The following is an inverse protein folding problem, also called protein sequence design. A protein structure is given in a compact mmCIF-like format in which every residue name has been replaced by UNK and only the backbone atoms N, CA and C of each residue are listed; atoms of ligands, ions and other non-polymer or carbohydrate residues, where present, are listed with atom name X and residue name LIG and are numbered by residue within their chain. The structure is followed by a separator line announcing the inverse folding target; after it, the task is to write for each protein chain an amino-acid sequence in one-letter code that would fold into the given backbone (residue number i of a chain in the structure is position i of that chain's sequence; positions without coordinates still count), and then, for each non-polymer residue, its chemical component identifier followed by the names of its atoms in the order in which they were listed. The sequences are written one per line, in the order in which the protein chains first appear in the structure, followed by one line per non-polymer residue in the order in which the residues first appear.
data_IF_498395153416
#
_entry.id   IF_498395153416
#
_cell.length_a   1.000
_cell.length_b   1.000
_cell.length_c   1.000
_cell.angle_alpha   90.00
_cell.angle_beta   90.00
_cell.angle_gamma   90.00
#
_symmetry.space_group_name_H-M   'P 1'
#
loop_
_entity.id
_entity.type
_entity.pdbx_description
1 polymer ?
#
# COMPACT_ATOMS: atom_id res chain seq x y z
N UNK A 1 6.12 2.52 -36.78
CA UNK A 1 5.85 1.27 -36.16
C UNK A 1 6.35 1.12 -34.29
N UNK A 2 7.49 1.26 -34.74
CA UNK A 2 8.51 0.82 -33.51
C UNK A 2 8.85 1.72 -32.79
N UNK A 3 8.84 2.67 -33.22
CA UNK A 3 9.82 4.21 -32.64
C UNK A 3 8.26 5.10 -32.40
N UNK A 4 7.38 4.85 -32.50
CA UNK A 4 6.00 5.20 -31.77
C UNK A 4 5.53 4.79 -30.50
N UNK A 5 5.83 3.48 -30.57
CA UNK A 5 5.49 2.47 -29.22
C UNK A 5 6.79 3.19 -28.09
N UNK A 6 7.77 3.38 -28.66
CA UNK A 6 9.34 3.74 -27.93
C UNK A 6 9.04 5.05 -27.15
N UNK A 7 8.68 6.09 -28.07
CA UNK A 7 8.39 7.17 -27.74
C UNK A 7 6.96 7.38 -26.54
N UNK A 8 5.93 6.70 -26.76
CA UNK A 8 4.71 6.66 -25.98
C UNK A 8 5.27 5.93 -24.86
N UNK A 9 6.09 4.53 -24.83
CA UNK A 9 6.74 4.58 -23.28
C UNK A 9 7.32 5.40 -23.01
N UNK A 10 8.88 5.51 -23.05
CA UNK A 10 9.20 7.16 -22.52
C UNK A 10 8.26 8.35 -22.13
N UNK A 11 7.29 8.78 -23.03
CA UNK A 11 6.25 10.25 -22.56
C UNK A 11 5.40 8.98 -21.31
N UNK A 12 5.39 8.21 -21.17
CA UNK A 12 4.19 7.53 -20.17
C UNK A 12 5.54 7.50 -18.69
N UNK A 13 6.58 6.57 -19.16
CA UNK A 13 7.42 6.89 -18.01
C UNK A 13 8.17 8.13 -17.15
N UNK A 14 8.71 9.04 -18.09
CA UNK A 14 8.56 10.80 -17.68
C UNK A 14 7.42 10.87 -17.07
N UNK A 15 5.83 10.70 -17.48
CA UNK A 15 5.09 11.15 -16.49
C UNK A 15 5.10 10.45 -15.21
N UNK A 16 5.28 8.99 -14.79
CA UNK A 16 5.27 8.52 -14.18
C UNK A 16 6.34 9.01 -13.08
N UNK A 17 7.87 9.20 -13.17
CA UNK A 17 8.50 10.17 -12.56
C UNK A 17 9.17 11.33 -12.37
N UNK A 18 7.72 12.26 -13.15
CA UNK A 18 7.73 13.61 -12.67
C UNK A 18 6.92 13.65 -11.57
N UNK A 19 5.51 12.35 -11.69
CA UNK A 19 4.78 12.79 -10.42
C UNK A 19 5.36 12.17 -9.28
N UNK A 20 5.93 11.61 -8.98
CA UNK A 20 7.16 10.96 -7.95
C UNK A 20 7.97 12.01 -7.68
N UNK A 21 8.52 12.58 -8.54
CA UNK A 21 9.44 13.63 -7.93
C UNK A 21 8.42 14.61 -7.21
N UNK A 22 7.73 15.34 -8.12
CA UNK A 22 6.77 16.08 -7.18
C UNK A 22 6.01 15.44 -6.04
N UNK A 23 5.21 14.53 -5.61
CA UNK A 23 5.16 14.10 -4.27
C UNK A 23 6.35 14.16 -3.46
N UNK A 24 7.50 13.57 -3.76
CA UNK A 24 8.83 13.95 -2.79
C UNK A 24 9.22 15.30 -2.42
N UNK A 25 8.69 16.08 -3.56
CA UNK A 25 9.50 17.57 -2.88
C UNK A 25 8.24 18.60 -2.35
N UNK A 26 7.28 17.58 -2.50
CA UNK A 26 6.09 17.87 -1.61
C UNK A 26 6.40 17.49 -0.25
N UNK A 27 6.89 16.24 0.08
CA UNK A 27 7.35 15.98 1.36
C UNK A 27 7.75 16.28 1.88
N UNK A 28 9.28 16.90 1.20
CA UNK A 28 10.52 17.59 1.35
C UNK A 28 9.97 19.16 2.43
N UNK A 29 9.22 19.88 1.42
CA UNK A 29 8.50 20.95 1.77
C UNK A 29 7.53 21.04 3.00
N UNK A 30 6.74 19.86 3.20
CA UNK A 30 5.63 20.08 4.23
C UNK A 30 6.93 19.26 5.59
N UNK A 31 7.67 18.49 5.28
CA UNK A 31 8.60 18.24 6.42
C UNK A 31 9.06 19.15 7.79
N UNK A 32 9.54 20.51 7.24
CA UNK A 32 10.06 21.24 8.40
C UNK A 32 8.34 22.05 8.38
N UNK A 33 7.09 21.91 8.10
CA UNK A 33 6.28 22.33 8.81
C UNK A 33 5.75 21.48 10.12
N UNK A 34 5.82 20.39 9.69
CA UNK A 34 5.66 19.04 10.91
C UNK A 34 6.55 18.92 11.69
N UNK A 35 7.65 19.26 11.68
CA UNK A 35 8.63 19.20 12.65
C UNK A 35 8.12 20.69 13.61
N UNK A 36 7.58 21.15 13.23
CA UNK A 36 7.36 22.54 14.21
C UNK A 36 6.01 22.45 14.60
N UNK A 37 4.99 21.27 14.10
CA UNK A 37 3.86 21.40 15.04
C UNK A 37 3.85 20.21 15.89
N UNK A 38 4.40 19.11 15.50
CA UNK A 38 4.96 18.18 16.26
C UNK A 38 6.52 17.68 16.99
N UNK A 39 6.05 17.06 18.42
CA UNK A 39 7.10 17.16 18.99
C UNK A 39 8.25 15.66 18.31
N UNK A 40 9.78 15.83 18.76
CA UNK A 40 10.20 14.90 18.20
C UNK A 40 9.48 13.23 18.74
N UNK A 41 9.38 13.02 19.70
CA UNK A 41 8.93 11.95 20.59
C UNK A 41 7.72 11.57 19.70
N UNK A 42 7.03 12.43 19.39
CA UNK A 42 5.88 11.98 18.43
C UNK A 42 6.13 11.56 16.95
N UNK A 43 6.75 11.99 16.43
CA UNK A 43 8.05 11.80 14.81
C UNK A 43 8.15 10.37 15.49
N UNK A 44 9.23 10.28 16.23
CA UNK A 44 9.82 8.64 16.80
C UNK A 44 8.58 7.79 16.85
N UNK A 45 7.24 8.01 17.32
CA UNK A 45 6.31 6.81 17.55
C UNK A 45 5.42 6.62 15.81
N UNK A 46 5.47 7.36 15.12
CA UNK A 46 4.95 7.26 13.55
C UNK A 46 6.20 6.55 13.06
N UNK A 47 7.48 7.05 13.27
CA UNK A 47 8.64 6.04 12.66
C UNK A 47 8.18 4.82 12.71
N UNK A 48 8.34 4.07 14.30
CA UNK A 48 7.99 2.76 14.63
C UNK A 48 6.80 2.67 14.23
N UNK A 49 5.67 3.07 14.24
CA UNK A 49 4.42 2.30 13.85
C UNK A 49 4.96 2.29 12.42
N UNK A 50 5.07 3.51 11.47
CA UNK A 50 5.24 2.76 10.07
C UNK A 50 6.46 2.01 9.68
N UNK A 51 7.38 1.85 10.18
CA UNK A 51 8.32 0.49 10.16
C UNK A 51 7.70 -0.87 10.91
N UNK A 52 6.67 -0.81 11.45
CA UNK A 52 6.52 -2.20 12.20
C UNK A 52 4.99 -2.53 11.16
N UNK A 53 4.35 -1.86 10.41
CA UNK A 53 3.50 -1.90 9.24
C UNK A 53 4.46 -2.31 8.40
N UNK A 54 5.70 -1.52 8.14
CA UNK A 54 6.74 -1.88 6.41
C UNK A 54 6.52 -3.58 6.77
N UNK A 55 7.25 -4.10 8.01
CA UNK A 55 7.52 -5.31 8.30
C UNK A 55 6.52 -6.56 8.14
N UNK A 56 5.26 -5.77 8.18
CA UNK A 56 4.18 -6.43 8.10
C UNK A 56 3.76 -6.59 6.57
N UNK A 57 3.84 -5.68 5.49
CA UNK A 57 3.44 -5.70 4.21
C UNK A 57 3.62 -7.22 3.65
N UNK A 58 4.68 -7.08 3.04
CA UNK A 58 4.96 -8.66 2.16
C UNK A 58 4.24 -9.69 2.50
N UNK A 59 3.78 -9.84 4.23
CA UNK A 59 2.71 -10.81 4.43
C UNK A 59 1.40 -10.83 3.90
N UNK A 60 0.92 -9.58 3.80
CA UNK A 60 -0.48 -9.31 3.74
C UNK A 60 -1.21 -9.75 2.27
N UNK A 61 -0.22 -10.15 1.09
CA UNK A 61 -0.92 -10.91 -0.02
C UNK A 61 0.67 -11.75 -0.59
N UNK A 62 1.36 -11.65 -0.01
CA UNK A 62 2.17 -12.67 -0.09
C UNK A 62 2.88 -12.47 -1.30
N UNK A 63 3.22 -10.89 -1.96
CA UNK A 63 3.51 -10.88 -2.36
C UNK A 63 3.39 -10.91 -4.60
N UNK A 64 2.24 -11.72 -4.11
CA UNK A 64 1.36 -12.13 -5.70
C UNK A 64 1.12 -10.89 -6.64
N UNK A 65 0.42 -9.46 -6.02
CA UNK A 65 0.60 -8.72 -6.94
C UNK A 65 1.14 -8.39 -7.93
N UNK A 66 2.37 -8.43 -7.75
CA UNK A 66 3.48 -7.96 -8.17
C UNK A 66 3.64 -8.76 -10.05
N UNK A 67 2.65 -10.19 -9.83
CA UNK A 67 2.91 -10.92 -11.33
C UNK A 67 1.21 -10.64 -11.70
N UNK A 68 0.32 -9.64 -11.30
CA UNK A 68 -0.56 -8.87 -12.24
C UNK A 68 0.05 -8.56 -13.24
N UNK A 69 1.12 -7.67 -13.49
CA UNK A 69 1.41 -7.18 -15.07
C UNK A 69 1.94 -8.00 -15.59
N UNK A 70 2.64 -9.58 -15.65
CA UNK A 70 3.15 -10.31 -15.96
C UNK A 70 2.97 -11.12 -16.87
N UNK A 71 0.89 -11.45 -16.18
CA UNK A 71 0.47 -12.11 -16.77
C UNK A 71 -0.61 -11.95 -18.00
N UNK A 72 0.12 -12.60 -19.34
CA UNK A 72 -0.79 -12.15 -20.59
C UNK A 72 -2.21 -12.53 -20.75
N UNK A 73 -3.24 -13.58 -19.95
CA UNK A 73 -4.21 -13.28 -19.65
C UNK A 73 -4.98 -12.28 -18.92
N UNK A 74 -5.92 -11.76 -19.41
CA UNK A 74 -6.46 -10.74 -19.08
C UNK A 74 -7.66 -11.52 -17.70
N UNK A 75 -8.08 -12.47 -17.90
CA UNK A 75 -8.81 -12.89 -17.25
C UNK A 75 -8.15 -14.20 -15.72
N UNK A 76 -7.13 -14.30 -16.20
CA UNK A 76 -6.00 -15.12 -15.22
C UNK A 76 -5.55 -13.62 -14.42
N UNK A 77 -5.32 -12.52 -14.66
CA UNK A 77 -4.96 -11.18 -13.94
C UNK A 77 -6.11 -10.89 -13.38
N UNK A 78 -7.07 -11.02 -13.36
CA UNK A 78 -8.27 -10.52 -13.08
C UNK A 78 -8.73 -11.27 -11.87
N UNK A 79 -8.61 -12.65 -11.99
CA UNK A 79 -8.50 -14.26 -11.10
C UNK A 79 -8.23 -13.95 -9.94
N UNK A 80 -6.22 -13.43 -10.19
CA UNK A 80 -5.08 -13.36 -9.50
C UNK A 80 -5.65 -12.36 -8.36
N UNK A 81 -6.10 -11.17 -8.69
CA UNK A 81 -6.27 -9.94 -8.08
C UNK A 81 -7.01 -9.72 -7.29
N UNK A 82 -8.37 -10.78 -7.65
CA UNK A 82 -9.39 -11.36 -6.58
C UNK A 82 -8.96 -11.83 -5.39
N UNK A 83 -7.66 -13.44 -6.05
CA UNK A 83 -7.15 -13.93 -4.71
C UNK A 83 -6.89 -13.37 -3.94
N UNK A 84 -6.18 -12.31 -4.25
CA UNK A 84 -4.59 -11.76 -3.32
C UNK A 84 -5.74 -10.74 -2.99
N UNK A 85 -7.03 -10.18 -3.34
CA UNK A 85 -8.21 -9.29 -2.25
C UNK A 85 -8.56 -10.32 -1.30
N UNK A 86 -8.91 -11.27 -1.59
CA UNK A 86 -8.92 -12.25 -0.13
C UNK A 86 -8.12 -12.52 0.68
N UNK A 87 -6.93 -12.82 0.31
CA UNK A 87 -5.84 -13.03 1.14
C UNK A 87 -5.29 -11.97 1.75
N UNK A 88 -5.42 -10.80 1.23
CA UNK A 88 -5.72 -9.76 2.21
C UNK A 88 -6.33 -9.93 3.44
N UNK A 89 -7.90 -9.78 3.01
CA UNK A 89 -8.73 -9.58 3.65
C UNK A 89 -8.49 -10.78 4.68
N UNK A 90 -8.13 -12.18 4.74
CA UNK A 90 -7.97 -13.05 5.64
C UNK A 90 -6.79 -12.79 6.37
N UNK A 91 -5.46 -12.38 5.83
CA UNK A 91 -4.56 -11.89 6.53
C UNK A 91 -4.63 -10.91 7.45
N UNK A 92 -5.64 -10.16 6.99
CA UNK A 92 -6.01 -8.40 8.17
C UNK A 92 -6.67 -9.39 8.92
N UNK A 93 -7.82 -10.37 9.19
CA UNK A 93 -8.22 -10.67 9.83
C UNK A 93 -7.81 -11.49 10.87
N UNK A 94 -6.52 -12.21 10.37
CA UNK A 94 -5.41 -12.63 10.93
C UNK A 94 -4.73 -12.18 12.23
N UNK A 95 -4.09 -10.89 11.67
CA UNK A 95 -3.14 -9.65 12.24
C UNK A 95 -4.42 -9.02 13.89
N UNK A 96 -5.86 -8.77 13.22
CA UNK A 96 -6.79 -8.68 14.48
C UNK A 96 -6.73 -9.49 15.32
N UNK A 97 -7.41 -10.46 14.77
CA UNK A 97 -6.99 -11.78 15.68
C UNK A 97 -5.70 -11.99 16.93
N UNK A 98 -4.96 -11.77 16.03
CA UNK A 98 -3.56 -11.99 16.70
C UNK A 98 -2.83 -10.54 17.49
N UNK A 99 -3.24 -9.70 17.29
CA UNK A 99 -3.15 -8.27 17.84
C UNK A 99 -4.12 -8.24 19.30
N UNK A 100 -5.40 -8.96 18.77
CA UNK A 100 -6.26 -8.64 19.82
C UNK A 100 -5.79 -9.85 21.16
N UNK A 101 -5.58 -10.98 20.58
CA UNK A 101 -4.93 -12.20 22.37
C UNK A 101 -3.55 -11.83 22.49
N UNK A 102 -2.51 -11.29 21.38
CA UNK A 102 -1.22 -11.26 22.04
C UNK A 102 -0.42 -10.32 21.81
N UNK A 103 -1.06 -8.73 21.56
CA UNK A 103 -0.54 -7.58 21.46
C UNK A 103 0.32 -7.03 22.77
N UNK A 104 0.56 -8.12 23.87
CA UNK A 104 1.33 -7.55 24.55
C UNK A 104 2.72 -7.97 24.11
N UNK A 105 2.57 -9.73 24.24
CA UNK A 105 3.86 -10.34 23.79
C UNK A 105 4.41 -9.80 22.21
N UNK A 106 3.81 -9.65 21.34
CA UNK A 106 4.24 -9.18 20.33
C UNK A 106 4.70 -7.59 20.35
N UNK A 107 4.45 -6.99 20.89
CA UNK A 107 4.86 -5.04 21.15
C UNK A 107 6.23 -5.57 22.18
N UNK A 108 6.28 -6.22 23.28
CA UNK A 108 7.57 -6.84 23.79
C UNK A 108 8.38 -7.04 22.94
N UNK A 109 7.53 -8.19 21.71
CA UNK A 109 9.28 -8.72 21.30
C UNK A 109 9.36 -8.15 20.31
N UNK A 110 8.94 -6.90 19.72
CA UNK A 110 9.83 -5.87 18.94
C UNK A 110 10.10 -4.85 19.58
N UNK A 111 9.49 -5.13 20.75
CA UNK A 111 10.48 -3.12 21.82
C UNK A 111 9.71 -1.79 21.17
N UNK A 112 8.19 -2.27 20.89
CA UNK A 112 7.16 -1.46 20.27
C UNK A 112 5.98 -1.10 21.36
N UNK A 113 6.65 -1.25 22.69
CA UNK A 113 5.70 -0.75 23.49
C UNK A 113 4.63 0.50 23.31
N UNK A 114 5.01 1.38 22.95
CA UNK A 114 4.53 2.61 22.23
C UNK A 114 3.35 2.56 21.36
N UNK A 115 3.49 1.52 21.11
CA UNK A 115 1.78 1.70 20.15
C UNK A 115 0.98 0.91 20.67
N UNK A 116 1.01 0.51 21.93
CA UNK A 116 -0.20 -0.35 22.79
C UNK A 116 -1.50 0.68 22.73
N UNK A 117 -0.90 1.63 22.42
CA UNK A 117 -2.82 2.54 22.85
C UNK A 117 -2.59 3.34 20.98
N UNK A 118 -2.08 2.31 20.28
CA UNK A 118 -2.82 2.47 18.77
C UNK A 118 -2.28 1.70 17.91
N UNK A 119 -2.55 0.41 18.54
CA UNK A 119 -2.64 -1.18 18.08
C UNK A 119 -3.87 -0.93 16.98
N UNK A 120 -4.96 -0.81 17.27
CA UNK A 120 -6.02 -0.84 16.42
C UNK A 120 -6.21 0.33 15.12
N UNK A 121 -5.31 0.83 15.10
CA UNK A 121 -5.02 1.64 13.79
C UNK A 121 -3.75 0.57 12.59
N UNK A 122 -3.07 -0.43 13.69
CA UNK A 122 -2.13 -0.92 12.66
C UNK A 122 -2.49 -2.18 11.56
N UNK A 123 -3.92 -2.69 11.84
CA UNK A 123 -5.03 -3.62 11.02
C UNK A 123 -5.50 -2.69 9.74
N UNK A 124 -5.68 -1.64 9.93
CA UNK A 124 -6.25 -0.66 9.01
C UNK A 124 -5.49 0.28 8.17
N UNK A 125 -4.39 0.45 9.17
CA UNK A 125 -2.69 0.37 7.80
C UNK A 125 -2.21 -0.19 7.02
N UNK A 126 -2.45 -1.51 7.26
CA UNK A 126 -2.13 -2.54 7.02
C UNK A 126 -2.97 -3.10 5.91
N UNK A 127 -4.20 -3.15 6.29
CA UNK A 127 -5.10 -3.09 4.72
C UNK A 127 -4.83 -2.00 3.82
N UNK A 128 -5.27 -0.84 3.72
CA UNK A 128 -4.83 -0.01 3.26
C UNK A 128 -4.33 0.27 2.10
N UNK A 129 -2.78 -0.17 2.42
CA UNK A 129 -1.02 -0.78 2.00
C UNK A 129 -1.53 -1.30 1.05
N UNK A 130 -2.01 -2.79 1.89
CA UNK A 130 -2.09 -4.04 1.23
C UNK A 130 -2.80 -3.66 -0.38
N UNK A 131 -4.23 -2.81 0.06
CA UNK A 131 -5.13 -2.63 -0.80
C UNK A 131 -4.69 -1.63 -2.28
N UNK A 132 -3.61 -1.17 -1.12
CA UNK A 132 -2.91 0.04 -2.32
C UNK A 132 -2.00 -0.60 -3.40
N UNK A 133 -1.35 -1.04 -2.80
CA UNK A 133 -0.35 -2.25 -3.81
C UNK A 133 -1.18 -2.91 -5.06
N UNK A 134 -2.20 -3.68 -4.61
CA UNK A 134 -2.73 -4.30 -5.45
C UNK A 134 -3.36 -3.46 -6.55
N UNK A 135 -4.02 -2.35 -6.31
CA UNK A 135 -4.68 -1.47 -7.58
C UNK A 135 -3.48 -0.68 -8.06
N UNK A 136 -2.52 -0.37 -7.20
CA UNK A 136 -1.12 0.09 -8.04
C UNK A 136 -0.32 -1.08 -9.24
N UNK A 137 -0.47 -2.55 -8.50
CA UNK A 137 -0.16 -3.43 -9.80
C UNK A 137 -1.24 -3.28 -10.96
N UNK A 138 -2.58 -3.30 -10.51
CA UNK A 138 -3.27 -3.02 -11.01
C UNK A 138 -3.45 -1.75 -12.95
N UNK A 139 -2.90 -1.14 -12.23
CA UNK A 139 -2.60 0.34 -12.98
C UNK A 139 -1.79 0.40 -13.73
N UNK A 140 -0.15 -0.56 -13.36
CA UNK A 140 0.67 -0.72 -14.08
C UNK A 140 0.79 -1.82 -15.51
N UNK A 141 -0.38 -2.51 -15.30
CA UNK A 141 -0.80 -3.55 -15.91
C UNK A 141 -1.71 -3.37 -17.41
N UNK A 142 -2.57 -2.26 -16.53
CA UNK A 142 -3.58 -1.25 -17.67
C UNK A 142 -2.85 0.16 -17.95
N UNK A 143 -1.11 0.10 -18.11
CA UNK A 143 -0.36 1.21 -18.55
C UNK A 143 -0.83 2.53 -18.07
N UNK A 144 -1.60 2.91 -17.39
CA UNK A 144 -2.10 4.38 -16.63
C UNK A 144 -1.13 5.01 -15.81
N UNK A 145 0.13 5.28 -16.09
CA UNK A 145 0.81 5.73 -15.17
C UNK A 145 0.74 7.24 -14.78
N UNK A 146 -0.54 7.79 -15.57
CA UNK A 146 -1.15 8.96 -14.96
C UNK A 146 -1.57 9.19 -13.73
N UNK A 147 -2.60 8.24 -13.46
CA UNK A 147 -3.08 7.94 -12.83
C UNK A 147 -2.45 7.21 -11.64
N UNK A 148 -1.13 6.23 -11.91
CA UNK A 148 -0.63 6.20 -10.84
C UNK A 148 0.52 7.39 -10.21
N UNK A 149 0.81 8.53 -10.98
CA UNK A 149 1.22 9.77 -10.53
C UNK A 149 0.16 10.59 -9.96
N UNK A 150 -0.89 10.98 -10.35
CA UNK A 150 -2.17 11.36 -9.87
C UNK A 150 -2.12 10.71 -8.42
N UNK A 151 -2.11 9.52 -7.92
CA UNK A 151 -2.43 8.89 -6.65
C UNK A 151 -1.51 9.18 -6.01
N UNK A 152 -0.38 8.91 -6.37
CA UNK A 152 1.17 9.97 -5.29
C UNK A 152 1.30 11.28 -4.95
N UNK A 153 0.51 11.90 -5.51
CA UNK A 153 0.14 13.55 -5.48
C UNK A 153 -0.61 13.61 -4.65
N UNK A 154 -1.45 12.80 -4.65
CA UNK A 154 -2.96 13.25 -3.81
C UNK A 154 -2.96 12.67 -2.54
N UNK A 155 -1.86 11.36 -2.45
CA UNK A 155 -1.96 11.04 -1.04
C UNK A 155 -0.83 12.01 0.04
N UNK A 156 0.32 12.82 -0.78
CA UNK A 156 1.07 13.26 0.07
C UNK A 156 0.47 14.51 0.32
N UNK A 157 -0.34 14.90 -0.49
CA UNK A 157 -1.43 16.22 0.01
C UNK A 157 -2.67 15.60 0.69
N UNK A 158 -3.16 14.82 0.25
CA UNK A 158 -4.25 14.63 1.80
C UNK A 158 -3.96 14.14 3.15
N UNK A 159 -2.50 13.16 2.60
CA UNK A 159 -1.51 13.17 4.30
C UNK A 159 -1.16 14.06 5.12
N UNK A 160 -0.93 15.27 4.67
CA UNK A 160 -0.25 16.53 4.74
C UNK A 160 -1.42 17.22 5.49
N UNK A 161 -2.32 17.16 4.98
CA UNK A 161 -3.26 18.46 4.88
C UNK A 161 -3.97 17.57 6.36
N UNK A 162 -4.25 16.53 6.62
CA UNK A 162 -4.64 15.59 7.49
C UNK A 162 -3.85 15.99 8.94
N UNK A 163 -3.01 15.17 8.64
CA UNK A 163 -1.64 15.60 9.75
C UNK A 163 -1.14 17.24 10.38
N UNK A 164 -1.21 17.81 9.42
CA UNK A 164 -1.25 19.59 10.12
C UNK A 164 -2.62 19.85 10.53
N UNK A 165 -3.69 19.40 9.75
CA UNK A 165 -5.21 19.97 10.40
C UNK A 165 -5.01 19.37 12.16
N UNK A 166 -4.53 17.86 11.79
CA UNK A 166 -4.67 17.33 13.47
C UNK A 166 -3.57 17.72 14.51
N UNK A 167 -2.30 18.20 14.25
CA UNK A 167 -1.42 18.35 15.17
C UNK A 167 -1.65 20.06 15.50
N UNK A 168 -2.42 21.06 14.79
CA UNK A 168 -3.07 22.28 15.23
C UNK A 168 -3.98 21.74 16.20
N UNK A 169 -4.86 20.88 15.92
CA UNK A 169 -5.72 20.67 16.97
C UNK A 169 -5.33 19.99 18.41
N UNK A 170 -4.10 19.81 18.54
CA UNK A 170 -3.10 18.72 19.32
C UNK A 170 -3.17 17.48 19.52
N UNK A 171 -4.02 16.61 18.76
CA UNK A 171 -3.71 15.30 18.42
C UNK A 171 -2.61 14.68 18.64
N UNK A 172 -1.86 15.42 19.10
CA UNK A 172 0.00 14.33 19.29
C UNK A 172 0.09 12.90 18.19
N UNK A 173 0.87 12.00 18.85
CA UNK A 173 1.40 11.12 17.86
C UNK A 173 0.24 10.66 16.80
N UNK A 174 -1.30 10.48 17.53
CA UNK A 174 -2.57 9.82 16.99
C UNK A 174 -2.73 10.54 15.42
N UNK A 175 -2.63 12.48 15.36
CA UNK A 175 -2.38 12.90 14.39
C UNK A 175 -1.85 12.18 13.42
N UNK A 176 -0.47 12.14 13.38
CA UNK A 176 0.75 11.98 12.59
C UNK A 176 0.25 10.63 11.89
N UNK A 177 0.08 9.18 12.46
CA UNK A 177 -0.31 8.03 12.60
C UNK A 177 -1.86 8.19 11.53
N UNK A 178 -3.11 8.98 11.98
CA UNK A 178 -4.15 9.06 11.37
C UNK A 178 -4.01 9.70 10.24
N UNK A 179 -3.16 10.67 10.11
CA UNK A 179 -2.71 11.45 8.31
C UNK A 179 -2.28 10.69 7.71
N UNK A 180 -1.12 9.75 8.12
CA UNK A 180 -0.29 8.65 7.38
C UNK A 180 -1.03 7.40 6.55
N UNK A 181 -2.20 7.51 7.41
CA UNK A 181 -3.58 6.33 7.14
C UNK A 181 -4.38 6.63 6.00
N UNK A 182 -4.49 8.27 6.34
CA UNK A 182 -5.60 9.07 5.54
C UNK A 182 -4.79 9.22 3.91
N UNK A 183 -3.55 9.10 3.88
CA UNK A 183 -2.43 9.54 2.61
C UNK A 183 -2.92 8.14 1.61
N UNK A 184 -2.89 6.73 2.28
CA UNK A 184 -2.90 6.03 1.45
C UNK A 184 -4.09 5.48 0.87
N UNK A 185 -5.68 6.09 1.90
CA UNK A 185 -6.80 6.22 1.74
C UNK A 185 -6.48 7.10 0.46
N UNK A 186 -6.24 8.44 0.43
CA UNK A 186 -6.54 9.09 -0.70
C UNK A 186 -5.99 8.63 -2.56
N UNK A 187 -4.91 8.07 -2.28
CA UNK A 187 -4.75 7.63 -3.41
C UNK A 187 -5.92 5.92 -4.01
N UNK A 188 -6.29 5.12 -2.74
CA UNK A 188 -7.23 4.26 -2.83
C UNK A 188 -8.86 4.74 -4.08
N UNK A 189 -8.73 6.06 -3.69
CA UNK A 189 -10.11 6.84 -3.89
C UNK A 189 -10.25 6.94 -5.57
N UNK A 190 -8.92 7.71 -5.86
CA UNK A 190 -8.71 7.35 -8.03
C UNK A 190 -9.09 5.99 -8.19
N UNK A 191 -8.33 5.22 -8.05
CA UNK A 191 -8.67 3.61 -8.25
C UNK A 191 -9.59 3.16 -8.37
N UNK A 192 -10.12 3.23 -7.34
CA UNK A 192 -11.57 2.80 -7.03
C UNK A 192 -12.68 3.54 -8.74
N UNK A 193 -12.27 4.85 -8.66
CA UNK A 193 -13.10 5.84 -9.91
C UNK A 193 -12.84 4.71 -10.76
N UNK A 194 -11.81 5.01 -11.31
CA UNK A 194 -11.18 4.76 -12.72
C UNK A 194 -11.42 2.80 -12.68
N UNK A 195 -11.25 2.38 -11.75
CA UNK A 195 -11.18 0.77 -12.02
C UNK A 195 -12.73 -0.16 -11.92
N UNK A 196 -14.19 0.78 -11.21
CA UNK A 196 -15.38 0.76 -10.81
C UNK A 196 -15.55 -0.15 -12.14
N UNK A 197 -15.47 -0.27 -13.63
CA UNK A 197 -16.07 -0.31 -14.53
C UNK A 197 -15.60 -1.98 -14.96
N UNK A 198 -13.97 -1.82 -14.97
CA UNK A 198 -13.26 -3.17 -14.60
C UNK A 198 -13.59 -4.63 -14.05
N UNK A 199 -13.60 -3.95 -12.62
CA UNK A 199 -14.15 -4.60 -11.49
C UNK A 199 -15.98 -5.35 -12.09
N UNK A 200 -16.54 -4.57 -12.38
CA UNK A 200 -18.22 -4.89 -12.54
C UNK A 200 -18.04 -5.98 -13.96
N UNK A 201 -17.10 -5.53 -14.67
CA UNK A 201 -17.33 -6.37 -16.06
C UNK A 201 -16.71 -7.72 -15.66
N UNK A 202 -16.16 -7.55 -15.03
CA UNK A 202 -14.93 -8.99 -15.00
C UNK A 202 -15.25 -9.55 -13.97
N UNK A 203 -16.08 -9.16 -12.96
CA UNK A 203 -16.79 -10.46 -11.93
C UNK A 203 -16.88 -11.60 -12.30
N UNK A 204 -17.70 -11.64 -13.37
CA UNK A 204 -18.12 -13.02 -14.72
C UNK A 204 -17.26 -13.87 -14.49
N UNK A 205 -15.55 -13.52 -14.13
CA UNK A 205 -14.65 -14.53 -15.00
C UNK A 205 -13.81 -14.76 -13.74
N UNK A 206 -14.16 -14.35 -12.16
CA UNK A 206 -13.70 -15.02 -11.06
C UNK A 206 -14.16 -16.55 -10.87
N UNK A 207 -13.37 -17.40 -11.27
CA UNK A 207 -14.26 -19.03 -11.22
C UNK A 207 -12.54 -19.33 -9.65
N UNK A 208 -13.33 -20.08 -8.67
CA UNK A 208 -12.38 -20.77 -7.81
C UNK A 208 -11.41 -21.74 -8.37
N UNK A 209 -11.37 -22.38 -9.63
CA UNK A 209 -10.57 -23.32 -9.99
C UNK A 209 -9.82 -22.78 -10.73
N UNK A 210 -9.81 -21.92 -11.32
CA UNK A 210 -8.94 -20.83 -11.64
C UNK A 210 -7.83 -20.09 -10.80
N UNK A 211 -8.28 -19.47 -9.86
CA UNK A 211 -7.72 -19.30 -8.51
C UNK A 211 -6.67 -20.20 -8.07
N UNK A 212 -7.21 -21.65 -7.74
CA UNK A 212 -6.03 -22.64 -7.49
C UNK A 212 -5.05 -23.07 -8.48
N UNK A 213 -5.61 -22.62 -9.80
CA UNK A 213 -4.72 -23.40 -10.52
C UNK A 213 -3.53 -22.31 -10.64
N UNK A 214 -3.87 -20.61 -10.47
CA UNK A 214 -2.92 -19.96 -10.72
C UNK A 214 -2.01 -19.70 -9.20
N UNK A 215 -2.62 -20.01 -7.96
CA UNK A 215 -1.68 -19.92 -7.01
C UNK A 215 -1.38 -20.93 -7.02
N UNK A 216 -1.74 -22.33 -7.39
CA UNK A 216 -0.78 -23.45 -7.24
C UNK A 216 0.72 -23.62 -8.69
N UNK A 217 0.29 -22.68 -9.80
CA UNK A 217 1.46 -22.79 -10.68
C UNK A 217 2.43 -21.54 -10.22
N UNK A 218 2.45 -20.58 -9.26
CA UNK A 218 3.06 -19.44 -9.16
C UNK A 218 3.47 -19.52 -6.96
N UNK A 219 3.17 -20.90 -6.62
CA UNK A 219 3.35 -21.37 -5.31
C UNK A 219 4.61 -20.74 -4.96
N UNK A 220 5.45 -20.81 -5.56
CA UNK A 220 7.12 -20.77 -5.53
C UNK A 220 7.57 -19.47 -5.85
N UNK A 221 6.55 -18.48 -5.70
CA UNK A 221 6.86 -16.95 -5.87
C UNK A 221 6.91 -16.33 -4.58
N UNK A 222 6.00 -16.66 -3.62
CA UNK A 222 6.06 -16.40 -2.12
C UNK A 222 7.51 -16.51 -1.47
N UNK A 223 7.81 -17.85 -2.22
CA UNK A 223 9.10 -18.65 -1.14
C UNK A 223 9.94 -17.70 -1.32
N UNK A 224 10.91 -17.47 -3.17
CA UNK A 224 12.10 -16.63 -3.52
C UNK A 224 11.43 -15.41 -2.93
N UNK A 225 10.55 -14.49 -2.97
CA UNK A 225 10.76 -13.13 -3.30
C UNK A 225 9.94 -12.51 -1.59
N UNK A 226 9.15 -13.37 -0.46
CA UNK A 226 9.25 -12.82 0.36
C UNK A 226 10.71 -12.82 1.54
N UNK A 227 11.69 -13.67 1.33
CA UNK A 227 12.87 -13.42 2.05
C UNK A 227 14.06 -12.75 1.80
N UNK A 228 13.55 -12.54 0.06
CA UNK A 228 14.59 -11.25 -0.81
C UNK A 228 14.04 -9.42 0.09
N UNK A 229 12.80 -9.60 0.51
CA UNK A 229 11.59 -8.58 0.86
C UNK A 229 12.10 -8.15 2.44
N UNK A 230 11.36 -9.04 2.78
CA UNK A 230 11.93 -9.25 4.33
C UNK A 230 12.98 -8.85 5.14
N UNK A 231 14.55 -9.00 3.96
CA UNK A 231 15.99 -8.58 4.31
C UNK A 231 15.93 -7.10 3.86
N UNK A 232 14.87 -7.17 2.97
CA UNK A 232 15.18 -5.25 2.56
C UNK A 232 14.93 -4.65 3.21
N UNK A 233 13.68 -4.87 4.15
CA UNK A 233 12.95 -4.13 5.20
C UNK A 233 13.20 -4.39 6.34
N UNK A 234 14.71 -4.72 6.79
CA UNK A 234 15.19 -4.80 8.01
C UNK A 234 16.82 -4.00 7.97
N UNK A 235 16.76 -3.11 6.29
CA UNK A 235 18.06 -2.51 5.95
C UNK A 235 17.63 -1.01 5.88
#
# INVERSE_FOLDING_TARGET
MKETLENAIYKNMAKLLIGDGIARILGFVITPVLTRIYLPAEMGSLAVFTSFVAILIPFSTLRYPLLIPVLKDEKMAFSLSYATFLMLLCSTILLIISLFFFKSDIFSLFSVEELFDFWWLIPISFFSLGLYELFYQWAIRKKEFLLLSKSKILQKSIGSAVQIGLGMASFGSLGLIIGSIFSEAGGLSLFARSFKKDICCNYRFVRWSRMKVILGKFVNYPVYRLPAQFLLSLS
#
